data_IF_868114509905
#
_entry.id   IF_868114509905
#
_cell.length_a   1.000
_cell.length_b   1.000
_cell.length_c   1.000
_cell.angle_alpha   90.00
_cell.angle_beta   90.00
_cell.angle_gamma   90.00
#
_symmetry.space_group_name_H-M   'P 1'
#
loop_
_entity.id
_entity.type
_entity.pdbx_description
1 polymer ?
#
# COMPACT_ATOMS: atom_id res chain seq x y z
N UNK A 1 4.38 -8.90 -13.14
CA UNK A 1 6.25 -9.56 -12.86
C UNK A 1 6.45 -9.29 -10.73
N UNK A 2 7.16 -9.59 -10.46
CA UNK A 2 7.22 -9.23 -9.22
C UNK A 2 8.21 -8.00 -9.41
N UNK A 3 7.57 -7.06 -8.26
CA UNK A 3 7.73 -5.84 -9.15
C UNK A 3 9.66 -5.02 -8.74
N UNK A 4 10.13 -5.88 -7.87
CA UNK A 4 11.56 -5.76 -8.02
C UNK A 4 12.39 -6.20 -9.06
N UNK A 5 11.92 -7.56 -10.20
CA UNK A 5 12.18 -7.59 -11.02
C UNK A 5 12.67 -6.55 -12.19
N UNK A 6 12.00 -6.07 -12.81
CA UNK A 6 11.68 -4.56 -13.35
C UNK A 6 12.75 -3.71 -13.48
N UNK A 7 13.63 -3.94 -12.15
CA UNK A 7 14.65 -2.88 -12.77
C UNK A 7 15.74 -3.68 -13.91
N UNK A 8 15.55 -4.80 -14.17
CA UNK A 8 16.82 -4.90 -15.57
C UNK A 8 15.86 -4.71 -16.94
N UNK A 9 13.94 -4.73 -16.60
CA UNK A 9 13.44 -4.71 -17.91
C UNK A 9 13.02 -3.03 -18.30
N UNK A 10 13.12 -2.10 -17.36
CA UNK A 10 12.83 -0.64 -17.09
C UNK A 10 14.36 0.33 -17.04
N UNK A 11 15.41 -0.53 -17.06
CA UNK A 11 16.48 0.01 -17.01
C UNK A 11 16.51 0.92 -15.78
N UNK A 12 16.54 0.41 -14.48
CA UNK A 12 16.23 1.29 -13.32
C UNK A 12 15.25 2.64 -13.11
N UNK A 13 14.62 2.81 -14.07
CA UNK A 13 13.39 4.35 -14.50
C UNK A 13 12.80 4.25 -13.64
N UNK A 14 11.79 3.23 -13.15
CA UNK A 14 10.51 3.07 -12.95
C UNK A 14 10.95 2.96 -11.07
N UNK A 15 10.18 3.62 -10.19
CA UNK A 15 10.31 3.49 -8.76
C UNK A 15 8.93 2.62 -8.05
N UNK A 16 9.05 1.71 -7.95
CA UNK A 16 8.05 0.97 -7.08
C UNK A 16 7.78 1.59 -5.35
N UNK A 17 6.60 2.16 -4.68
CA UNK A 17 6.71 2.19 -3.88
C UNK A 17 5.14 1.33 -2.67
N UNK A 18 5.56 0.84 -2.28
CA UNK A 18 3.61 0.08 -1.22
C UNK A 18 3.73 1.07 -0.35
N UNK A 19 2.66 1.87 0.09
CA UNK A 19 2.39 2.90 0.99
C UNK A 19 1.07 2.36 1.74
N UNK A 20 1.04 2.23 2.81
CA UNK A 20 0.30 2.30 4.20
C UNK A 20 0.00 3.68 4.91
N UNK A 21 -1.48 4.03 4.30
CA UNK A 21 -1.78 5.77 5.21
C UNK A 21 -1.80 5.48 6.65
N UNK A 22 -2.09 4.55 6.91
CA UNK A 22 -2.68 4.29 8.06
C UNK A 22 -4.25 3.94 8.07
N UNK A 23 -5.00 3.96 9.46
CA UNK A 23 -6.48 3.99 8.91
C UNK A 23 -7.19 5.92 8.49
N UNK A 24 -7.53 5.35 7.48
CA UNK A 24 -8.22 6.63 7.03
C UNK A 24 -9.51 7.23 6.85
N UNK A 25 -9.99 8.29 7.86
CA UNK A 25 -11.26 8.63 7.96
C UNK A 25 -11.84 8.65 6.52
N UNK A 26 -12.03 8.06 5.40
CA UNK A 26 -12.52 8.22 4.47
C UNK A 26 -14.50 7.52 4.33
N UNK A 27 -14.99 7.38 3.40
CA UNK A 27 -16.48 7.14 3.27
C UNK A 27 -16.48 5.71 3.28
N UNK A 28 -15.17 5.53 2.36
CA UNK A 28 -15.70 3.91 1.94
C UNK A 28 -15.27 3.26 3.32
N UNK A 29 -14.28 3.58 4.28
CA UNK A 29 -13.70 3.08 5.58
C UNK A 29 -14.91 3.04 6.85
N UNK A 30 -15.68 4.02 6.62
CA UNK A 30 -16.58 4.78 7.68
C UNK A 30 -17.83 3.95 7.38
N UNK A 31 -18.12 3.54 6.51
CA UNK A 31 -19.43 2.16 5.80
C UNK A 31 -19.05 1.41 5.16
N UNK A 32 -17.78 0.53 5.55
CA UNK A 32 -17.31 -0.93 4.87
C UNK A 32 -18.36 -2.31 5.89
N UNK A 33 -19.17 -2.05 6.39
CA UNK A 33 -20.25 -2.94 6.87
C UNK A 33 -21.87 -2.27 7.08
N UNK A 34 -22.75 -3.50 6.24
CA UNK A 34 -23.43 -2.99 6.42
C UNK A 34 -24.97 -2.91 7.77
N UNK A 35 -24.10 -4.09 9.02
CA UNK A 35 -25.36 -3.44 10.31
C UNK A 35 -24.83 -2.03 10.58
N UNK A 36 -26.16 -1.27 11.20
CA UNK A 36 -25.96 -0.03 11.86
C UNK A 36 -25.15 -0.03 13.17
N UNK A 37 -25.13 -1.17 13.68
CA UNK A 37 -24.10 -1.17 14.84
C UNK A 37 -23.01 -1.23 14.73
N UNK A 38 -22.42 -1.79 13.17
CA UNK A 38 -20.78 -2.00 13.49
C UNK A 38 -20.56 -0.99 12.65
N UNK A 39 -20.86 -0.29 11.58
CA UNK A 39 -21.06 1.04 11.10
C UNK A 39 -20.66 1.92 12.45
N UNK A 40 -21.54 2.27 14.16
CA UNK A 40 -21.15 3.01 14.81
C UNK A 40 -19.68 2.92 15.06
N UNK A 41 -19.71 1.55 15.52
CA UNK A 41 -18.57 0.51 16.52
C UNK A 41 -17.74 1.35 15.12
N UNK A 42 -17.34 1.24 13.95
CA UNK A 42 -16.27 1.71 12.89
C UNK A 42 -15.75 2.80 13.11
N UNK A 43 -17.23 3.41 13.55
CA UNK A 43 -16.89 5.12 13.12
C UNK A 43 -16.26 5.28 14.45
N UNK A 44 -16.36 5.26 15.77
CA UNK A 44 -15.86 5.20 16.65
C UNK A 44 -14.46 5.15 16.82
N UNK A 45 -14.22 3.73 15.97
CA UNK A 45 -12.30 3.19 15.96
C UNK A 45 -11.82 4.40 15.47
N UNK A 46 -12.52 4.71 14.51
CA UNK A 46 -11.82 5.58 13.78
C UNK A 46 -11.84 7.08 13.84
N UNK A 47 -13.09 7.20 14.40
CA UNK A 47 -12.45 8.65 15.38
C UNK A 47 -11.47 9.42 16.29
N UNK A 48 -10.84 7.95 16.85
CA UNK A 48 -9.89 8.19 17.51
C UNK A 48 -8.72 7.47 17.20
N UNK A 49 -8.54 6.56 16.12
CA UNK A 49 -7.06 5.70 15.87
C UNK A 49 -6.95 6.64 14.09
N UNK A 50 -7.89 7.17 13.49
CA UNK A 50 -8.24 7.36 12.00
C UNK A 50 -7.34 8.76 11.86
N UNK A 51 -6.94 9.44 10.62
CA UNK A 51 -6.30 10.19 10.52
C UNK A 51 -7.21 11.28 9.14
N UNK A 52 -7.65 11.79 8.91
CA UNK A 52 -8.04 12.71 7.68
C UNK A 52 -7.81 12.19 6.24
N UNK A 53 -7.96 12.43 5.59
CA UNK A 53 -7.62 12.70 3.53
C UNK A 53 -6.17 13.47 3.74
N UNK A 54 -6.83 14.76 4.21
CA UNK A 54 -6.08 15.61 4.20
C UNK A 54 -4.86 15.25 4.59
N UNK A 55 -4.84 15.02 5.31
CA UNK A 55 -3.02 14.33 6.19
C UNK A 55 -2.79 13.45 5.80
N UNK A 56 -3.64 12.00 5.43
CA UNK A 56 -2.98 11.28 4.69
C UNK A 56 -2.33 11.01 3.65
N UNK A 57 -2.56 12.47 2.54
CA UNK A 57 -2.24 12.41 1.44
C UNK A 57 -0.80 13.23 1.47
N UNK A 58 -0.42 14.15 2.47
CA UNK A 58 0.49 14.70 2.80
C UNK A 58 1.76 13.76 2.22
N UNK A 59 1.97 12.72 3.17
CA UNK A 59 3.14 11.60 3.08
C UNK A 59 3.55 10.64 1.52
N UNK A 60 2.58 11.17 0.78
CA UNK A 60 2.00 10.34 -0.61
C UNK A 60 2.46 11.35 -1.59
N UNK A 61 1.83 12.59 -1.33
CA UNK A 61 3.01 13.92 -2.27
C UNK A 61 4.60 13.81 -2.05
N UNK A 62 4.21 14.04 -0.82
CA UNK A 62 6.28 13.97 -0.44
C UNK A 62 7.06 13.10 -1.33
N UNK A 63 6.60 11.70 -1.18
CA UNK A 63 7.29 10.81 -1.85
C UNK A 63 6.75 10.61 -3.73
N UNK A 64 6.09 11.27 -4.01
CA UNK A 64 6.46 11.86 -5.59
C UNK A 64 6.98 13.02 -5.93
N UNK A 65 7.16 14.02 -4.79
CA UNK A 65 8.01 15.12 -5.05
C UNK A 65 9.37 14.88 -4.85
N UNK A 66 10.09 13.96 -4.05
CA UNK A 66 10.94 13.25 -3.67
C UNK A 66 11.01 11.68 -3.85
N UNK A 67 11.07 10.83 -4.91
CA UNK A 67 11.28 9.84 -5.02
C UNK A 67 12.14 9.27 -4.15
N UNK A 68 12.22 7.49 -3.10
CA UNK A 68 13.16 7.37 -3.51
C UNK A 68 14.08 6.77 -3.97
N UNK A 69 15.24 6.57 -3.91
CA UNK A 69 16.25 6.35 -4.78
C UNK A 69 16.05 4.46 -4.83
N UNK A 70 16.11 3.64 -3.90
CA UNK A 70 15.38 1.96 -4.40
C UNK A 70 14.76 2.01 -4.81
N UNK A 71 14.80 0.94 -5.58
CA UNK A 71 13.78 0.52 -6.88
C UNK A 71 12.80 -0.17 -6.55
N UNK A 72 12.23 -0.61 -5.03
CA UNK A 72 11.18 -0.67 -4.16
C UNK A 72 11.10 -0.22 -3.11
N UNK A 73 10.54 0.41 -2.56
CA UNK A 73 10.62 1.05 -1.10
C UNK A 73 9.60 0.44 -0.15
N UNK A 74 8.88 0.47 1.03
CA UNK A 74 7.90 0.38 1.47
C UNK A 74 7.50 1.72 2.61
N UNK A 75 6.12 2.09 3.01
CA UNK A 75 6.47 2.54 3.98
C UNK A 75 4.32 2.81 4.80
N UNK A 76 5.21 2.73 5.95
CA UNK A 76 3.71 2.80 6.74
C UNK A 76 3.74 4.54 7.03
N UNK A 77 2.89 5.00 6.85
CA UNK A 77 2.76 6.76 7.25
C UNK A 77 4.30 7.01 6.45
N UNK A 78 5.28 7.90 7.41
CA UNK A 78 6.56 7.85 6.92
C UNK A 78 7.54 7.09 7.57
N UNK A 79 7.17 6.45 7.85
CA UNK A 79 8.18 4.96 8.86
C UNK A 79 8.50 4.62 7.50
N UNK A 80 9.91 3.71 7.18
CA UNK A 80 9.81 2.84 6.47
C UNK A 80 9.95 1.48 7.04
N UNK A 81 9.58 0.84 5.85
CA UNK A 81 9.19 -1.38 6.56
C UNK A 81 10.53 -1.82 6.11
N UNK A 82 10.98 -2.96 6.67
CA UNK A 82 12.01 -3.63 6.36
C UNK A 82 10.96 -4.73 5.21
N UNK A 83 11.90 -4.44 4.45
CA UNK A 83 11.55 -5.51 2.79
C UNK A 83 12.23 -6.84 3.25
N UNK A 84 13.06 -7.17 4.43
CA UNK A 84 13.35 -8.73 4.50
C UNK A 84 12.06 -9.51 5.28
N UNK A 85 11.31 -8.73 5.99
CA UNK A 85 10.09 -9.84 6.74
C UNK A 85 9.47 -11.00 5.40
N UNK A 86 8.88 -11.77 6.31
CA UNK A 86 8.27 -12.73 5.04
C UNK A 86 7.53 -12.10 4.26
N UNK A 87 6.04 -11.49 4.87
CA UNK A 87 5.73 -10.57 4.04
C UNK A 87 5.75 -10.28 2.48
N UNK A 88 7.42 -9.73 2.49
CA UNK A 88 7.56 -9.45 1.42
C UNK A 88 8.43 -10.91 0.74
N UNK A 89 8.04 -12.20 0.87
CA UNK A 89 8.84 -13.50 0.18
C UNK A 89 8.53 -13.31 -1.01
N UNK A 90 9.92 -13.56 -2.02
CA UNK A 90 10.04 -13.08 -3.01
C UNK A 90 9.18 -14.28 -4.18
N UNK A 91 9.41 -15.37 -4.00
CA UNK A 91 9.31 -16.53 -4.18
C UNK A 91 7.68 -16.83 -4.24
N UNK A 92 6.96 -16.34 -2.98
CA UNK A 92 5.41 -15.95 -3.19
C UNK A 92 5.15 -15.06 -3.96
N UNK A 93 5.53 -14.26 -4.07
CA UNK A 93 5.48 -12.79 -5.10
C UNK A 93 5.60 -13.33 -6.37
N UNK A 94 6.43 -13.90 -6.64
CA UNK A 94 6.62 -14.75 -8.32
C UNK A 94 5.48 -15.35 -8.47
N UNK A 95 5.20 -16.29 -7.17
CA UNK A 95 3.77 -17.46 -7.85
C UNK A 95 2.59 -16.76 -7.55
N UNK A 96 2.26 -15.46 -7.32
CA UNK A 96 1.01 -14.93 -7.13
C UNK A 96 1.18 -14.68 -8.66
N UNK A 97 2.33 -13.11 -8.32
CA UNK A 97 1.62 -13.20 -10.40
C UNK A 97 1.84 -13.80 -11.23
N UNK A 98 2.29 -15.16 -11.37
CA UNK A 98 2.04 -16.11 -11.86
C UNK A 98 0.63 -16.71 -12.49
N UNK A 99 -0.34 -16.79 -11.10
CA UNK A 99 -1.67 -17.22 -11.17
C UNK A 99 -2.25 -16.02 -11.56
N UNK A 100 -1.73 -14.49 -11.03
CA UNK A 100 -2.61 -13.82 -11.53
C UNK A 100 -2.36 -13.65 -13.07
N UNK A 101 -1.40 -13.44 -13.59
CA UNK A 101 -1.27 -13.36 -15.12
C UNK A 101 -2.02 -14.83 -16.36
N UNK A 102 -2.38 -15.88 -15.38
CA UNK A 102 -3.21 -17.31 -16.06
C UNK A 102 -4.86 -16.54 -15.82
N UNK A 103 -5.18 -16.11 -14.59
CA UNK A 103 -6.62 -15.91 -14.01
C UNK A 103 -6.75 -14.60 -15.05
N UNK A 104 -5.95 -13.40 -15.85
CA UNK A 104 -6.00 -12.65 -16.60
C UNK A 104 -6.20 -12.78 -17.95
N UNK A 105 -5.78 -13.86 -18.24
CA UNK A 105 -5.34 -14.73 -19.95
C UNK A 105 -4.00 -13.36 -20.15
N UNK A 106 -3.57 -13.56 -19.68
CA UNK A 106 -2.22 -12.35 -19.78
C UNK A 106 -0.55 -13.11 -19.89
#
# INVERSE_FOLDING_TARGET
MPFAENQQQTGGRIHYVLFNPWAVRSNGALNSCDSPLMKLLVRAIYAIVGVSVEEAIVPIAHLIDNPPHAALSAFIKTKPVDLTMNTFNRGTAVRLDDITKKLLNR
#
